data_IF_055075653467
#
_entry.id   IF_055075653467
#
_cell.length_a   1.000
_cell.length_b   1.000
_cell.length_c   1.000
_cell.angle_alpha   90.00
_cell.angle_beta   90.00
_cell.angle_gamma   90.00
#
_symmetry.space_group_name_H-M   'P 1'
#
loop_
_entity.id
_entity.type
_entity.pdbx_description
1 polymer ?
#
# COMPACT_ATOMS: atom_id res chain seq x y z
N UNK A 1 -7.70 26.66 -1.67
CA UNK A 1 -6.57 25.49 -1.75
C UNK A 1 -7.12 24.14 -0.68
N UNK A 2 -8.17 23.55 -1.10
CA UNK A 2 -8.66 22.73 -0.18
C UNK A 2 -7.83 22.07 -0.37
N UNK A 3 -7.80 21.84 1.35
CA UNK A 3 -7.23 20.75 2.52
C UNK A 3 -7.59 19.80 2.30
N UNK A 4 -7.61 18.72 1.40
CA UNK A 4 -8.00 17.77 1.39
C UNK A 4 -7.56 16.65 2.84
N UNK A 5 -7.83 16.53 3.52
CA UNK A 5 -7.35 15.70 4.63
C UNK A 5 -7.74 14.06 4.21
N UNK A 6 -6.60 13.56 2.66
CA UNK A 6 -6.82 12.48 2.25
C UNK A 6 -6.35 11.37 3.24
N UNK A 7 -7.76 10.68 3.35
CA UNK A 7 -7.45 9.60 4.29
C UNK A 7 -6.87 8.45 3.05
N UNK A 8 -6.22 7.81 3.60
CA UNK A 8 -5.36 6.19 3.41
C UNK A 8 -6.14 4.82 4.06
N UNK A 9 -5.80 3.79 3.36
CA UNK A 9 -5.82 2.84 3.66
C UNK A 9 -4.31 1.96 3.74
N UNK A 10 -3.96 1.66 4.80
CA UNK A 10 -2.67 0.75 4.73
C UNK A 10 -2.95 -0.97 4.05
N UNK A 11 -2.10 -0.58 2.80
CA UNK A 11 -2.55 -2.22 2.27
C UNK A 11 -1.01 -3.27 3.01
N UNK A 12 -1.15 -4.36 3.37
CA UNK A 12 -0.09 -5.06 3.75
C UNK A 12 -0.04 -6.63 3.52
N UNK A 13 1.44 -6.95 2.51
CA UNK A 13 1.18 -8.33 1.91
C UNK A 13 1.97 -8.81 3.44
N UNK A 14 0.66 -10.27 3.69
CA UNK A 14 1.55 -11.36 4.45
C UNK A 14 1.40 -12.99 4.03
N UNK A 15 2.50 -13.25 3.97
CA UNK A 15 3.26 -14.41 3.99
C UNK A 15 2.28 -15.61 4.87
N UNK A 16 1.54 -16.59 4.22
CA UNK A 16 0.51 -17.33 4.20
C UNK A 16 1.46 -18.48 3.95
N UNK A 17 1.40 -19.98 4.77
CA UNK A 17 2.13 -21.16 4.58
C UNK A 17 2.81 -21.42 2.95
N UNK A 18 2.00 -21.57 1.65
CA UNK A 18 2.62 -21.32 0.40
C UNK A 18 2.28 -20.33 -0.38
N UNK A 19 1.93 -18.83 0.08
CA UNK A 19 0.90 -18.18 -0.93
C UNK A 19 1.19 -16.60 -0.50
N UNK A 20 0.68 -15.63 -0.77
CA UNK A 20 0.66 -14.41 -0.48
C UNK A 20 -0.98 -13.65 -0.12
N UNK A 21 -1.43 -13.12 0.62
CA UNK A 21 -1.96 -12.52 1.10
C UNK A 21 -2.29 -10.99 1.40
N UNK A 22 -3.43 -10.48 0.62
CA UNK A 22 -2.87 -8.75 1.20
C UNK A 22 -3.89 -8.66 2.00
N UNK A 23 -3.93 -7.91 3.00
CA UNK A 23 -4.39 -7.40 4.41
C UNK A 23 -4.71 -5.96 4.01
N UNK A 24 -5.92 -5.17 4.76
CA UNK A 24 -5.89 -4.24 4.94
C UNK A 24 -6.56 -3.53 5.78
N UNK A 25 -5.85 -2.44 6.68
CA UNK A 25 -6.17 -1.76 7.48
C UNK A 25 -7.40 -1.56 8.20
N UNK A 26 -8.23 -1.98 9.10
CA UNK A 26 -9.53 -2.16 9.30
C UNK A 26 -10.23 0.04 9.35
N UNK A 27 -8.94 1.16 9.81
CA UNK A 27 -9.06 1.98 9.65
C UNK A 27 -8.53 3.08 8.80
N UNK A 28 -8.93 3.81 8.31
CA UNK A 28 -8.48 5.01 7.59
C UNK A 28 -7.40 5.61 8.53
N UNK A 29 -5.95 6.40 7.62
CA UNK A 29 -5.55 7.74 8.74
C UNK A 29 -4.98 8.59 7.65
N UNK A 30 -4.67 9.91 8.07
CA UNK A 30 -4.24 10.47 7.25
C UNK A 30 -3.17 10.19 6.01
N UNK A 31 -3.16 10.90 5.18
CA UNK A 31 -1.98 10.61 4.60
C UNK A 31 -0.22 10.51 5.15
N UNK A 32 -0.09 11.78 5.79
CA UNK A 32 1.30 11.52 6.03
C UNK A 32 1.17 10.65 7.26
N UNK A 33 0.47 10.13 8.25
CA UNK A 33 0.51 8.95 9.08
C UNK A 33 0.76 7.61 8.63
N UNK A 34 -0.29 7.67 7.45
CA UNK A 34 -0.14 6.26 6.31
C UNK A 34 1.06 5.64 6.16
N UNK A 35 2.00 7.03 5.57
CA UNK A 35 3.18 7.06 4.63
C UNK A 35 4.24 6.59 5.85
N UNK A 36 3.97 7.12 7.46
CA UNK A 36 5.02 7.06 8.28
C UNK A 36 5.25 5.65 8.66
N UNK A 37 3.77 5.04 8.63
CA UNK A 37 3.22 3.30 9.30
C UNK A 37 4.00 2.65 8.24
N UNK A 38 3.33 2.95 6.73
CA UNK A 38 4.44 1.96 5.68
C UNK A 38 5.70 1.74 5.62
N UNK A 39 6.88 3.29 5.76
CA UNK A 39 8.23 3.24 5.77
C UNK A 39 8.39 2.11 7.19
N UNK A 40 7.35 1.94 8.13
CA UNK A 40 8.41 1.49 9.16
C UNK A 40 8.06 -0.40 9.02
N UNK A 41 6.82 -0.53 8.20
CA UNK A 41 6.48 -1.95 8.01
C UNK A 41 7.40 -1.98 6.81
N UNK A 42 8.01 -1.12 5.74
CA UNK A 42 8.85 -1.22 4.70
C UNK A 42 10.18 -1.89 5.70
N UNK A 43 10.59 -1.28 6.41
CA UNK A 43 11.90 -1.67 7.49
C UNK A 43 11.87 -2.75 8.21
N UNK A 44 10.89 -3.22 8.12
CA UNK A 44 10.60 -5.02 8.53
C UNK A 44 10.28 -5.64 7.60
N UNK A 45 10.71 -5.85 6.32
CA UNK A 45 11.13 -6.60 5.23
C UNK A 45 9.04 -6.66 4.95
N UNK A 46 8.18 -6.38 5.51
CA UNK A 46 6.65 -6.11 4.88
C UNK A 46 6.19 -5.39 3.70
N UNK A 47 5.50 -6.19 2.05
CA UNK A 47 5.23 -5.38 1.41
C UNK A 47 3.98 -4.92 1.78
N UNK A 48 4.22 -3.44 1.55
CA UNK A 48 3.34 -2.25 1.85
C UNK A 48 2.80 -1.05 1.02
N UNK A 49 1.84 -1.12 0.93
CA UNK A 49 0.94 -0.15 -0.20
C UNK A 49 0.48 0.91 0.60
N UNK A 50 0.34 2.46 0.71
CA UNK A 50 -0.46 3.11 0.64
C UNK A 50 -1.56 3.45 -0.31
N UNK A 51 -3.13 3.48 -0.27
CA UNK A 51 -3.72 3.65 -0.83
C UNK A 51 -5.08 4.99 -0.25
N UNK A 52 -4.82 5.53 -1.38
CA UNK A 52 -6.08 6.52 -1.12
C UNK A 52 -7.16 5.63 -0.79
N UNK A 53 -8.38 6.02 0.41
CA UNK A 53 -9.76 5.65 0.84
C UNK A 53 -10.58 5.34 -0.45
N UNK A 54 -10.50 6.06 -1.37
CA UNK A 54 -11.70 6.50 -2.33
C UNK A 54 -11.03 5.72 -3.25
N UNK A 55 -9.94 5.79 -3.99
CA UNK A 55 -9.14 4.60 -4.66
C UNK A 55 -9.66 3.15 -4.38
N UNK A 56 -9.99 2.92 -3.02
CA UNK A 56 -9.74 1.63 -2.59
C UNK A 56 -11.16 0.94 -2.32
N UNK A 57 -12.09 2.31 -2.12
CA UNK A 57 -13.58 2.44 -2.24
C UNK A 57 -14.40 1.71 -3.71
N UNK A 58 -13.55 2.40 -4.72
CA UNK A 58 -13.90 2.02 -6.55
C UNK A 58 -13.22 1.17 -6.60
N UNK A 59 -12.07 0.83 -6.05
CA UNK A 59 -10.95 -0.66 -6.82
C UNK A 59 -11.28 -1.66 -5.75
N UNK A 60 -11.33 -2.21 -4.91
CA UNK A 60 -11.10 -2.39 -3.63
C UNK A 60 -9.40 -3.20 -3.19
N UNK A 61 -9.88 -4.09 -2.58
CA UNK A 61 -8.42 -4.86 -2.34
C UNK A 61 -8.13 -5.64 -3.60
N UNK A 62 -6.60 -5.19 -3.52
CA UNK A 62 -5.95 -6.22 -5.06
C UNK A 62 -5.99 -7.28 -4.83
N UNK A 63 -7.10 -8.23 -5.23
CA UNK A 63 -7.16 -9.69 -5.17
C UNK A 63 -6.32 -9.84 -6.50
N UNK A 64 -6.21 -9.24 -7.60
CA UNK A 64 -5.71 -9.19 -8.93
C UNK A 64 -5.06 -8.07 -9.71
N UNK A 65 -4.19 -7.22 -8.88
CA UNK A 65 -3.21 -7.01 -9.33
C UNK A 65 -2.06 -7.32 -8.90
N UNK A 66 -1.59 -7.98 -10.18
CA UNK A 66 -0.04 -8.10 -10.22
C UNK A 66 0.72 -6.87 -10.17
N UNK A 67 1.01 -6.49 -8.83
CA UNK A 67 1.54 -5.06 -8.29
C UNK A 67 2.58 -4.76 -9.09
N UNK A 68 3.48 -4.92 -10.09
CA UNK A 68 4.06 -4.64 -10.99
C UNK A 68 3.59 -2.89 -11.13
N UNK A 69 2.25 -2.63 -11.70
CA UNK A 69 1.83 -1.38 -11.73
C UNK A 69 1.71 -0.43 -11.13
N UNK A 70 2.10 -0.75 -9.63
CA UNK A 70 2.12 0.17 -8.72
C UNK A 70 3.68 0.31 -8.39
N UNK A 71 4.88 -0.50 -9.11
CA UNK A 71 6.23 -0.69 -8.23
C UNK A 71 6.65 -0.47 -9.60
N UNK A 72 6.88 -0.85 -10.70
CA UNK A 72 7.68 -0.46 -11.98
C UNK A 72 7.82 1.25 -12.02
N UNK A 73 8.97 1.63 -12.08
CA UNK A 73 10.10 1.42 -11.93
C UNK A 73 11.16 3.00 -11.02
N UNK A 74 11.94 1.94 -10.22
CA UNK A 74 13.32 2.51 -10.57
C UNK A 74 14.35 1.24 -10.08
N UNK A 75 14.45 0.53 -10.99
CA UNK A 75 15.73 -0.26 -11.30
C UNK A 75 16.14 0.62 -12.70
N UNK A 76 16.08 1.80 -12.43
CA UNK A 76 17.44 2.37 -13.17
C UNK A 76 18.89 2.43 -13.01
N UNK A 77 19.47 1.23 -13.95
CA UNK A 77 20.95 0.86 -13.84
C UNK A 77 21.47 -0.12 -12.88
N UNK A 78 21.48 -0.78 -13.28
CA UNK A 78 22.78 -1.62 -13.77
C UNK A 78 22.97 -1.31 -14.96
N UNK A 79 24.50 -1.07 -15.12
CA UNK A 79 25.34 -0.41 -15.72
C UNK A 79 26.57 0.52 -15.60
#
# INVERSE_FOLDING_TARGET
MENHDYQARILFRMQTNDNFEWRVSPVTFDSIGARHIALKLKILGIGVVVCPDDEYVEKGVPITFNAREYFEESDASTG
#
